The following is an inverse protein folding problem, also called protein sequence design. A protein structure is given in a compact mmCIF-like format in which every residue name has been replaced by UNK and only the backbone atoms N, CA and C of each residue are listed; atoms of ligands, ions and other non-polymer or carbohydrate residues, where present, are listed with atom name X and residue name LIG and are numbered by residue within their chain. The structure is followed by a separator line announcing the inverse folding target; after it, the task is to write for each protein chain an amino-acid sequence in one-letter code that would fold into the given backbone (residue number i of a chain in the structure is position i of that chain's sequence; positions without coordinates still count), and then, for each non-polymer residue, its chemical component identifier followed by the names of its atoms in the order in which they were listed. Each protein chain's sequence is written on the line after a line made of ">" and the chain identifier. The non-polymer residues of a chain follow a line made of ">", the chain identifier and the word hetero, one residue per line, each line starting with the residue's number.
data_IF_301909399384
#
_entry.id   IF_301909399384
#
_cell.length_a   1.000
_cell.length_b   1.000
_cell.length_c   1.000
_cell.angle_alpha   90.00
_cell.angle_beta   90.00
_cell.angle_gamma   90.00
#
_symmetry.space_group_name_H-M   'P 1'
#
loop_
_entity.id
_entity.type
_entity.pdbx_description
1 polymer ?
#
# COMPACT_ATOMS: atom_id res chain seq x y z
N UNK A 1 -13.95 5.50 -10.66
CA UNK A 1 -14.06 6.74 -10.88
C UNK A 1 -13.95 7.93 -10.33
N UNK A 2 -13.61 8.75 -10.26
CA UNK A 2 -13.04 10.07 -8.86
C UNK A 2 -14.49 9.57 -7.98
N UNK A 3 -13.49 9.79 -6.90
CA UNK A 3 -14.73 9.50 -5.53
C UNK A 3 -14.71 7.67 -4.97
N UNK A 4 -14.43 7.06 -5.98
CA UNK A 4 -14.18 5.94 -5.74
C UNK A 4 -12.86 5.60 -4.40
N UNK A 5 -13.00 4.40 -4.22
CA UNK A 5 -11.50 3.76 -3.27
C UNK A 5 -11.41 2.88 -3.82
N UNK A 6 -9.58 2.93 -4.04
CA UNK A 6 -8.92 1.74 -4.47
C UNK A 6 -8.77 0.79 -3.40
N UNK A 7 -9.23 -0.26 -3.05
CA UNK A 7 -9.14 -1.66 -2.22
C UNK A 7 -7.87 -2.13 -2.18
N UNK A 8 -6.60 -2.04 -1.75
CA UNK A 8 -5.66 -2.46 -2.58
C UNK A 8 -5.04 -3.80 -1.27
N UNK A 9 -4.31 -5.26 -1.62
CA UNK A 9 -4.25 -5.80 -0.69
C UNK A 9 -2.45 -6.42 -0.87
N UNK A 10 -1.93 -6.13 -0.06
CA UNK A 10 -0.28 -6.99 -0.50
C UNK A 10 -0.04 -8.37 0.27
N UNK A 11 0.44 -9.73 -0.30
CA UNK A 11 0.50 -10.99 0.53
C UNK A 11 1.88 -11.22 0.22
N UNK A 12 1.89 -12.00 0.49
CA UNK A 12 3.40 -12.98 0.50
C UNK A 12 3.00 -14.30 1.23
N UNK A 13 3.11 -15.47 0.49
CA UNK A 13 2.74 -17.09 0.57
C UNK A 13 4.12 -17.25 1.18
N UNK A 14 3.83 -17.38 2.35
CA UNK A 14 4.55 -18.16 3.43
C UNK A 14 4.94 -19.63 3.53
N UNK A 15 4.20 -20.61 2.57
CA UNK A 15 5.05 -21.97 2.58
C UNK A 15 5.49 -22.69 3.58
N UNK A 16 6.34 -23.16 3.70
CA UNK A 16 7.22 -23.82 4.66
C UNK A 16 8.40 -22.63 5.55
N UNK A 17 8.33 -21.78 5.39
CA UNK A 17 8.93 -20.83 5.91
C UNK A 17 8.67 -20.01 7.49
N UNK A 18 9.56 -20.03 8.09
CA UNK A 18 9.02 -19.52 9.12
C UNK A 18 7.86 -18.26 9.58
N UNK A 19 7.21 -17.81 10.83
CA UNK A 19 5.96 -16.60 10.51
C UNK A 19 6.75 -15.51 10.25
N UNK A 20 6.18 -14.77 8.84
CA UNK A 20 6.73 -13.43 8.35
C UNK A 20 5.38 -12.81 8.61
N UNK A 21 5.78 -11.31 8.73
CA UNK A 21 4.92 -10.17 8.87
C UNK A 21 5.18 -9.31 7.72
N UNK A 22 4.27 -8.66 7.22
CA UNK A 22 4.41 -8.04 5.53
C UNK A 22 4.36 -6.77 5.84
N UNK A 23 4.93 -5.82 5.27
CA UNK A 23 4.68 -4.60 5.32
C UNK A 23 5.14 -3.73 3.83
N UNK A 24 4.78 -2.69 3.54
CA UNK A 24 4.83 -1.86 2.21
C UNK A 24 5.89 -0.68 2.99
N UNK A 25 6.86 -0.90 2.15
CA UNK A 25 8.20 0.20 2.11
C UNK A 25 7.65 1.97 1.40
N UNK A 26 7.55 1.15 0.25
CA UNK A 26 7.40 2.27 -0.15
C UNK A 26 6.04 2.22 -1.74
N UNK A 27 5.22 2.73 -2.10
CA UNK A 27 4.10 2.85 -3.22
C UNK A 27 3.83 4.04 -3.67
N UNK A 28 3.95 3.74 -5.25
CA UNK A 28 3.67 5.06 -6.17
C UNK A 28 2.86 4.71 -7.46
N UNK A 29 2.34 6.09 -7.60
CA UNK A 29 1.31 5.61 -8.72
C UNK A 29 2.24 6.55 -9.94
N UNK A 30 2.07 5.99 -11.47
CA UNK A 30 2.82 6.27 -12.34
C UNK A 30 1.71 5.21 -13.68
N UNK A 31 2.21 6.96 -14.39
CA UNK A 31 1.43 6.07 -15.78
C UNK A 31 1.77 4.94 -16.41
N UNK A 32 3.09 4.51 -16.29
CA UNK A 32 3.67 3.55 -17.18
C UNK A 32 4.31 2.70 -15.64
N UNK A 33 4.79 1.48 -15.58
CA UNK A 33 5.40 0.59 -14.74
C UNK A 33 6.85 1.18 -14.40
N UNK A 34 7.19 2.00 -15.03
CA UNK A 34 8.64 2.67 -14.55
C UNK A 34 8.81 3.82 -13.24
N UNK A 35 8.69 3.15 -12.46
CA UNK A 35 8.45 4.44 -10.94
C UNK A 35 8.98 6.03 -10.65
N UNK A 36 10.21 5.46 -11.83
CA UNK A 36 10.71 6.99 -11.86
C UNK A 36 10.47 7.78 -12.95
N UNK A 37 9.25 7.56 -13.82
CA UNK A 37 9.03 8.67 -14.54
C UNK A 37 7.75 9.20 -14.01
N UNK A 38 8.02 10.57 -14.44
CA UNK A 38 6.66 11.71 -14.20
C UNK A 38 6.07 11.67 -15.33
N UNK A 39 4.74 12.34 -15.06
CA UNK A 39 4.17 12.25 -13.53
C UNK A 39 4.17 10.91 -12.37
N UNK A 40 4.32 11.34 -11.59
CA UNK A 40 4.36 10.47 -10.36
C UNK A 40 3.53 10.73 -9.12
N UNK A 41 2.48 10.14 -8.05
CA UNK A 41 2.17 10.36 -6.85
C UNK A 41 2.56 9.01 -5.72
N UNK A 42 2.91 9.98 -4.88
CA UNK A 42 3.41 8.80 -4.13
C UNK A 42 2.27 8.77 -2.67
N UNK A 43 1.85 7.53 -2.90
CA UNK A 43 0.68 6.98 -1.60
C UNK A 43 1.42 6.53 -0.28
N UNK A 44 2.62 5.61 -0.22
CA UNK A 44 3.41 4.99 0.74
C UNK A 44 4.90 5.32 0.66
N UNK A 45 5.44 6.34 1.50
CA UNK A 45 6.88 6.21 1.56
C UNK A 45 7.27 6.49 3.25
N UNK A 46 8.64 6.80 3.23
CA UNK A 46 9.28 7.02 4.91
C UNK A 46 9.16 5.80 5.58
N UNK A 47 9.75 4.76 4.71
CA UNK A 47 9.10 3.06 5.05
C UNK A 47 7.78 2.72 5.71
N UNK A 48 6.79 2.87 5.02
CA UNK A 48 5.35 2.56 5.67
C UNK A 48 4.37 2.99 5.95
N UNK A 49 5.19 4.88 6.15
CA UNK A 49 3.42 5.80 6.20
C UNK A 49 2.76 6.15 5.10
N UNK A 50 1.72 5.98 5.40
CA UNK A 50 0.89 6.29 3.85
C UNK A 50 0.75 7.47 4.16
N UNK A 51 1.53 8.29 3.43
CA UNK A 51 1.58 9.81 2.73
C UNK A 51 -0.29 9.91 2.11
N UNK A 52 -0.71 9.36 1.68
CA UNK A 52 -1.60 9.67 1.18
C UNK A 52 -2.54 10.59 1.99
N UNK A 53 -2.62 9.83 3.04
CA UNK A 53 -3.69 9.98 4.38
C UNK A 53 -3.27 11.35 5.13
N UNK A 54 -2.68 12.30 4.49
CA UNK A 54 -2.19 13.33 4.84
C UNK A 54 -3.52 14.67 4.14
N UNK A 55 -3.41 14.11 3.13
CA UNK A 55 -4.23 14.90 1.81
C UNK A 55 -5.34 14.39 1.51
N UNK A 56 -6.25 12.90 1.85
CA UNK A 56 -7.29 12.19 1.49
C UNK A 56 -7.40 11.61 2.92
N UNK A 57 -8.08 12.24 3.81
CA UNK A 57 -8.81 11.34 4.79
C UNK A 57 -9.13 9.90 4.94
N UNK A 58 -9.80 9.71 3.54
CA UNK A 58 -10.16 8.06 3.19
C UNK A 58 -9.36 7.13 2.72
N UNK A 59 -7.78 7.87 3.08
CA UNK A 59 -6.90 6.91 2.54
C UNK A 59 -6.08 6.04 3.96
N UNK A 60 -6.21 4.47 4.39
CA UNK A 60 -5.63 4.39 5.76
C UNK A 60 -5.32 2.91 5.42
N UNK A 61 -4.99 2.44 6.02
CA UNK A 61 -4.29 0.75 6.61
C UNK A 61 -5.50 0.56 7.36
N UNK A 62 -5.83 -0.80 6.69
CA UNK A 62 -7.07 -1.19 7.31
C UNK A 62 -6.53 -1.98 8.28
N UNK A 63 -6.98 -1.82 10.17
CA UNK A 63 -6.56 -2.45 11.18
C UNK A 63 -8.04 -3.20 11.38
N UNK A 64 -7.87 -4.43 12.27
CA UNK A 64 -6.80 -5.25 12.33
C UNK A 64 -6.52 -6.04 10.98
N UNK A 65 -4.91 -6.69 10.92
CA UNK A 65 -4.85 -7.33 9.59
C UNK A 65 -5.71 -8.52 9.75
N UNK A 66 -6.15 -8.92 8.28
CA UNK A 66 -6.56 -10.32 8.54
C UNK A 66 -5.37 -11.48 8.89
N UNK A 67 -4.37 -11.05 8.42
CA UNK A 67 -3.18 -12.24 8.96
C UNK A 67 -1.81 -11.54 9.01
N UNK A 68 -0.77 -11.72 9.49
CA UNK A 68 0.56 -11.06 9.74
C UNK A 68 1.12 -11.03 8.33
N UNK A 69 1.00 -11.89 7.46
CA UNK A 69 1.80 -12.02 6.10
C UNK A 69 0.57 -11.13 4.76
N UNK A 70 -0.40 -10.55 5.45
CA UNK A 70 -1.72 -9.87 4.35
C UNK A 70 -1.18 -8.43 5.21
N UNK A 71 -1.27 -7.29 4.28
CA UNK A 71 -1.86 -6.02 4.50
C UNK A 71 -2.55 -5.10 3.37
N UNK A 72 -3.67 -5.32 3.85
CA UNK A 72 -4.45 -3.83 3.40
C UNK A 72 -4.37 -2.78 3.44
N UNK A 73 -4.94 -2.02 2.70
CA UNK A 73 -5.03 -0.29 2.74
C UNK A 73 -5.99 0.82 1.78
N UNK A 74 -6.24 1.30 1.79
CA UNK A 74 -7.42 2.13 0.96
C UNK A 74 -6.44 3.17 0.59
N UNK A 75 -7.03 3.66 -0.82
CA UNK A 75 -6.59 5.25 -1.47
C UNK A 75 -7.89 5.57 -2.19
#
# INVERSE_FOLDING_TARGET
>A
QLGDRAHLQAQVHTGSHVPLRLFVDHCVATLTPDWSTSPYHTIVDFHGCLVDGLTDASSAFKAPRPRPEILQFTV
#
